data_IF_753379399797
#
_entry.id   IF_753379399797
#
_cell.length_a   1.000
_cell.length_b   1.000
_cell.length_c   1.000
_cell.angle_alpha   90.00
_cell.angle_beta   90.00
_cell.angle_gamma   90.00
#
_symmetry.space_group_name_H-M   'P 1'
#
loop_
_entity.id
_entity.type
_entity.pdbx_description
1 polymer ?
#
# COMPACT_ATOMS: atom_id res chain seq x y z
N UNK A 1 7.07 -13.01 -14.28
CA UNK A 1 6.92 -12.28 -13.23
C UNK A 1 6.96 -11.10 -13.99
N UNK A 2 5.62 -10.43 -13.29
CA UNK A 2 5.05 -9.18 -13.90
C UNK A 2 6.19 -8.53 -12.89
N UNK A 3 7.05 -7.38 -14.20
CA UNK A 3 7.91 -6.36 -14.11
C UNK A 3 7.28 -4.85 -13.72
N UNK A 4 7.13 -4.23 -12.68
CA UNK A 4 6.45 -3.04 -12.91
C UNK A 4 7.30 -2.42 -12.60
N UNK A 5 6.89 -0.98 -13.69
CA UNK A 5 7.98 -0.04 -13.53
C UNK A 5 7.99 1.15 -12.68
N UNK A 6 8.73 2.01 -12.46
CA UNK A 6 9.34 2.97 -11.31
C UNK A 6 7.80 4.30 -11.99
N UNK A 7 7.55 4.92 -11.10
CA UNK A 7 6.32 5.95 -11.48
C UNK A 7 7.07 7.14 -10.67
N UNK A 8 6.58 8.42 -11.76
CA UNK A 8 6.56 9.96 -11.42
C UNK A 8 6.22 10.22 -9.55
N UNK A 9 7.12 10.79 -8.51
CA UNK A 9 6.78 11.09 -7.52
C UNK A 9 5.38 11.54 -7.29
N UNK A 10 4.36 11.25 -6.80
CA UNK A 10 3.74 11.81 -6.46
C UNK A 10 3.17 13.65 -6.12
N UNK A 11 2.41 14.31 -6.65
CA UNK A 11 3.15 15.82 -6.65
C UNK A 11 1.83 16.51 -5.74
N UNK A 12 0.60 15.62 -6.00
CA UNK A 12 -0.03 15.71 -4.34
C UNK A 12 -1.18 14.32 -4.35
N UNK A 13 -1.81 14.70 -3.19
CA UNK A 13 -2.20 13.67 -2.17
C UNK A 13 -3.44 14.25 -1.87
N UNK A 14 -4.64 13.16 -1.41
CA UNK A 14 -5.99 13.83 -0.83
C UNK A 14 -5.24 14.24 0.60
N UNK A 15 -4.06 14.05 1.44
CA UNK A 15 -3.81 14.90 2.49
C UNK A 15 -2.82 15.92 2.55
N UNK A 16 -2.79 16.88 1.54
CA UNK A 16 -2.12 17.70 0.94
C UNK A 16 -0.69 17.14 0.17
N UNK A 17 0.21 17.90 -0.38
CA UNK A 17 1.35 18.01 -0.95
C UNK A 17 2.37 17.36 0.10
N UNK A 18 2.78 15.80 -0.67
CA UNK A 18 3.93 15.76 0.27
C UNK A 18 5.51 16.28 0.51
N UNK A 19 5.20 16.33 1.86
CA UNK A 19 7.14 16.92 2.58
C UNK A 19 8.13 15.87 1.75
N UNK A 20 7.63 14.60 2.27
CA UNK A 20 8.33 12.85 1.81
C UNK A 20 7.61 12.50 1.27
N UNK A 21 8.64 11.86 0.39
CA UNK A 21 8.06 10.46 -0.44
C UNK A 21 9.14 10.10 -1.11
N UNK A 22 8.91 8.36 -0.60
CA UNK A 22 9.90 7.59 -1.14
C UNK A 22 9.03 5.98 -1.48
N UNK A 23 9.76 6.15 -2.76
CA UNK A 23 9.59 4.66 -3.82
C UNK A 23 9.87 3.66 -3.55
N UNK A 24 9.03 2.91 -2.18
CA UNK A 24 9.37 1.51 -1.52
C UNK A 24 9.45 0.49 -2.46
N UNK A 25 8.73 0.33 -3.38
CA UNK A 25 8.81 -0.65 -4.63
C UNK A 25 8.72 0.07 -5.99
N UNK A 26 9.33 -0.64 -7.12
CA UNK A 26 8.69 0.21 -8.37
C UNK A 26 7.12 0.50 -8.99
N UNK A 27 6.52 1.97 -8.74
CA UNK A 27 5.18 1.87 -8.51
C UNK A 27 4.60 2.68 -7.62
N UNK A 28 5.21 1.97 -6.40
CA UNK A 28 4.76 1.96 -4.80
C UNK A 28 5.67 2.90 -4.03
N UNK A 29 4.42 4.57 -3.84
CA UNK A 29 5.40 5.27 -3.02
C UNK A 29 4.82 5.27 -1.57
N UNK A 30 5.71 5.50 -0.30
CA UNK A 30 5.13 5.87 0.78
C UNK A 30 5.18 7.13 0.94
N UNK A 31 4.69 7.93 1.38
CA UNK A 31 4.40 9.39 1.04
C UNK A 31 3.68 9.54 2.59
N UNK A 32 4.59 10.82 2.98
CA UNK A 32 4.32 12.26 4.31
C UNK A 32 4.00 13.31 3.90
N UNK A 33 3.06 13.60 4.80
CA UNK A 33 2.20 15.12 4.27
C UNK A 33 2.41 15.98 5.95
N UNK A 34 1.89 16.90 5.85
CA UNK A 34 1.54 17.79 7.21
C UNK A 34 0.29 17.21 8.02
N UNK A 35 -0.52 16.74 7.02
CA UNK A 35 -1.38 16.27 8.00
C UNK A 35 -2.11 14.57 8.31
N UNK A 36 -1.52 14.10 6.89
CA UNK A 36 -1.51 12.24 7.05
C UNK A 36 -0.83 11.94 6.06
N UNK A 37 0.17 10.72 5.83
CA UNK A 37 0.34 9.67 4.65
C UNK A 37 -0.32 8.60 4.77
N UNK A 38 0.55 7.69 3.96
CA UNK A 38 0.34 5.95 3.36
C UNK A 38 0.91 6.17 2.70
N UNK A 39 0.68 5.03 1.58
CA UNK A 39 0.68 4.49 0.35
C UNK A 39 0.41 5.21 -0.66
N UNK A 40 0.92 5.71 -1.77
CA UNK A 40 0.24 5.61 -3.58
C UNK A 40 0.73 4.84 -4.41
N UNK A 41 -0.26 4.21 -4.86
CA UNK A 41 -0.04 3.26 -5.95
C UNK A 41 0.04 3.88 -7.77
N UNK A 42 0.92 3.45 -7.96
CA UNK A 42 0.84 3.79 -9.78
C UNK A 42 -0.44 3.44 -10.32
N UNK A 43 -0.67 3.51 -11.76
CA UNK A 43 -2.01 2.87 -12.33
C UNK A 43 -1.65 1.58 -12.33
N UNK A 44 -0.48 1.19 -12.88
CA UNK A 44 -0.18 -0.56 -13.20
C UNK A 44 -0.35 -1.27 -11.93
N UNK A 45 0.17 -0.66 -10.27
CA UNK A 45 -0.01 -0.96 -9.39
C UNK A 45 -1.12 -1.27 -9.00
N UNK A 46 -2.28 -0.42 -8.81
CA UNK A 46 -3.53 0.11 -8.38
C UNK A 46 -4.06 -0.90 -9.50
N UNK A 47 -3.92 -1.42 -10.89
CA UNK A 47 -4.84 -2.49 -11.91
C UNK A 47 -4.17 -4.28 -11.53
N UNK A 48 -2.97 -4.40 -10.90
CA UNK A 48 -2.78 -5.14 -10.39
C UNK A 48 -3.15 -5.36 -8.82
N UNK A 49 -3.47 -4.72 -8.04
CA UNK A 49 -4.02 -5.03 -6.62
C UNK A 49 -5.14 -6.17 -6.78
N UNK A 50 -5.29 -7.35 -5.77
CA UNK A 50 -6.58 -8.00 -5.75
C UNK A 50 -7.51 -6.97 -5.97
N UNK A 51 -8.66 -7.72 -6.25
CA UNK A 51 -10.22 -6.78 -5.93
C UNK A 51 -10.66 -6.55 -4.84
N UNK A 52 -10.17 -7.87 -4.11
CA UNK A 52 -11.01 -7.53 -2.20
C UNK A 52 -10.08 -6.49 -1.74
N UNK A 53 -8.54 -6.24 -2.19
CA UNK A 53 -7.94 -5.19 -1.16
C UNK A 53 -7.76 -4.02 -2.06
N UNK A 54 -8.40 -3.63 -3.30
CA UNK A 54 -8.31 -2.46 -3.91
C UNK A 54 -9.59 -1.45 -4.00
N UNK A 55 -8.66 -0.18 -3.25
CA UNK A 55 -9.49 0.73 -3.54
C UNK A 55 -10.07 1.22 -4.93
N UNK A 56 -11.30 2.08 -5.28
CA UNK A 56 -11.61 3.07 -6.45
C UNK A 56 -10.55 4.23 -6.01
N UNK A 57 -9.72 4.38 -5.42
CA UNK A 57 -8.33 5.91 -5.45
C UNK A 57 -7.53 5.28 -5.47
N UNK A 58 -6.35 5.47 -5.76
CA UNK A 58 -4.67 4.85 -5.88
C UNK A 58 -3.90 5.46 -4.51
N UNK A 59 -5.04 6.20 -2.97
CA UNK A 59 -4.58 6.52 -1.71
C UNK A 59 -5.10 5.43 -0.83
N UNK A 60 -4.04 5.36 -0.53
CA UNK A 60 -4.10 4.16 1.19
C UNK A 60 -3.56 4.69 2.49
N UNK A 61 -4.50 5.08 3.27
CA UNK A 61 -4.37 6.10 4.12
C UNK A 61 -3.36 5.21 5.42
N UNK A 62 -2.78 6.00 6.05
CA UNK A 62 -1.09 5.22 6.93
C UNK A 62 -1.88 4.64 8.10
N UNK A 63 -3.35 4.47 8.72
CA UNK A 63 -3.68 3.69 9.99
C UNK A 63 -4.28 2.92 9.81
N UNK A 64 -5.10 2.67 8.41
CA UNK A 64 -5.65 1.46 8.20
C UNK A 64 -5.07 1.05 6.76
N UNK A 65 -5.72 1.87 5.93
CA UNK A 65 -5.11 1.00 4.38
C UNK A 65 -4.44 0.68 3.93
N UNK A 66 -3.08 1.11 4.33
CA UNK A 66 -1.80 1.19 4.35
C UNK A 66 -1.88 -0.63 4.41
N UNK A 67 -2.44 -1.45 5.41
CA UNK A 67 -2.42 -3.00 5.47
C UNK A 67 -2.71 -3.89 4.28
N UNK A 68 -3.66 -2.85 2.95
CA UNK A 68 -4.33 -3.52 2.06
C UNK A 68 -3.36 -3.70 1.03
N UNK A 69 -2.26 -2.56 1.22
CA UNK A 69 -0.51 -2.58 0.17
C UNK A 69 0.40 -3.90 0.66
N UNK A 70 0.57 -3.46 1.83
CA UNK A 70 1.54 -4.40 2.72
C UNK A 70 0.84 -5.90 2.49
N UNK A 71 -0.35 -6.55 2.55
CA UNK A 71 -0.76 -7.36 1.99
C UNK A 71 -0.73 -7.91 1.10
N UNK A 72 -1.24 -6.89 -0.24
CA UNK A 72 -1.55 -7.21 -1.39
C UNK A 72 -0.27 -7.71 -2.40
N UNK A 73 0.97 -6.64 -1.97
CA UNK A 73 2.11 -6.92 -2.22
C UNK A 73 3.08 -7.90 -1.45
N UNK A 74 2.45 -8.40 -0.52
CA UNK A 74 3.59 -9.37 0.84
C UNK A 74 4.64 -9.56 0.31
N UNK A 75 4.87 -10.66 -0.83
CA UNK A 75 6.07 -11.28 -1.26
C UNK A 75 6.76 -10.03 -1.84
N UNK A 76 6.52 -9.28 -1.99
CA UNK A 76 7.83 -8.35 -2.96
C UNK A 76 8.71 -7.69 -1.59
N UNK A 77 7.36 -6.77 -0.69
CA UNK A 77 7.83 -6.41 0.96
C UNK A 77 8.72 -7.52 1.20
N UNK A 78 8.47 -8.58 1.72
CA UNK A 78 8.83 -9.31 2.45
C UNK A 78 10.76 -9.62 1.67
N UNK A 79 11.19 -9.86 0.61
CA UNK A 79 12.07 -9.27 0.07
C UNK A 79 13.29 -8.07 0.14
N UNK A 80 12.66 -6.78 0.82
CA UNK A 80 12.73 -5.34 0.62
C UNK A 80 13.92 -6.12 1.86
N UNK A 81 15.49 -5.12 2.01
CA UNK A 81 16.05 -5.29 2.64
C UNK A 81 16.28 -3.88 4.24
N UNK A 82 14.67 -4.20 4.59
CA UNK A 82 14.01 -3.07 5.72
C UNK A 82 13.68 -3.98 6.83
N UNK A 83 14.45 -3.65 7.87
CA UNK A 83 14.54 -4.15 9.21
C UNK A 83 12.87 -3.66 9.62
N UNK A 84 12.51 -5.13 9.85
CA UNK A 84 11.20 -4.91 10.49
C UNK A 84 9.84 -5.55 9.50
N UNK A 85 10.34 -5.36 7.78
CA UNK A 85 8.90 -5.35 7.26
C UNK A 85 8.28 -6.58 7.39
N UNK A 86 8.87 -7.88 7.66
CA UNK A 86 8.01 -9.28 7.47
C UNK A 86 7.15 -9.39 8.77
N UNK A 87 7.58 -8.64 9.89
CA UNK A 87 6.38 -8.60 11.17
C UNK A 87 5.67 -7.30 10.84
N UNK A 88 5.80 -6.38 9.84
CA UNK A 88 4.94 -5.34 9.01
C UNK A 88 3.69 -5.80 8.29
N UNK A 89 4.28 -6.64 7.41
CA UNK A 89 3.10 -7.64 6.41
C UNK A 89 2.81 -8.71 7.28
N UNK A 90 3.16 -9.31 8.39
CA UNK A 90 2.08 -9.96 9.00
C UNK A 90 1.29 -9.42 10.24
N UNK A 91 1.20 -8.08 10.54
CA UNK A 91 0.40 -7.20 11.02
C UNK A 91 -0.26 -6.37 9.84
N UNK A 92 -0.15 -6.43 9.05
CA UNK A 92 -0.88 -5.79 7.73
C UNK A 92 -2.24 -6.90 7.34
N UNK A 93 -1.82 -8.09 7.30
CA UNK A 93 -2.82 -9.49 7.53
C UNK A 93 -3.70 -9.32 8.86
N UNK A 94 -3.42 -8.89 9.75
CA UNK A 94 -4.00 -9.02 11.00
C UNK A 94 -4.89 -7.25 11.00
N UNK A 95 -4.69 -6.38 10.61
CA UNK A 95 -4.90 -5.15 10.20
C UNK A 95 -6.12 -5.28 9.38
N UNK A 96 -6.23 -6.19 7.83
CA UNK A 96 -6.86 -6.11 6.93
C UNK A 96 -8.38 -7.40 7.80
N UNK A 97 -7.76 -8.16 8.72
CA UNK A 97 -9.36 -9.20 9.75
C UNK A 97 -9.52 -8.00 10.09
N UNK A 98 -8.90 -7.02 11.25
CA UNK A 98 -9.99 -6.83 12.35
C UNK A 98 -10.60 -5.07 11.58
N UNK A 99 -10.10 -4.62 11.02
CA UNK A 99 -10.75 -3.39 10.37
C UNK A 99 -11.31 -3.07 8.49
N UNK A 100 -10.97 -4.19 8.10
CA UNK A 100 -11.27 -4.56 7.22
C UNK A 100 -12.53 -5.42 6.87
N UNK A 101 -13.45 -6.22 7.55
CA UNK A 101 -13.76 -7.26 8.16
C UNK A 101 -15.00 -8.15 6.35
N UNK A 102 -15.32 -6.86 5.68
CA UNK A 102 -15.62 -7.41 4.26
C UNK A 102 -14.88 -7.98 3.50
N UNK A 103 -14.10 -7.01 3.39
CA UNK A 103 -12.21 -7.14 2.64
C UNK A 103 -11.80 -8.50 3.42
N UNK A 104 -12.27 -8.84 4.16
CA UNK A 104 -11.23 -9.60 4.48
C UNK A 104 -11.96 -11.20 4.48
N UNK A 105 -13.33 -11.32 4.46
CA UNK A 105 -14.44 -12.30 4.28
C UNK A 105 -14.24 -12.48 2.83
N UNK A 106 -14.12 -11.35 2.12
CA UNK A 106 -14.23 -11.75 0.57
C UNK A 106 -12.42 -12.72 -0.03
N UNK A 107 -11.54 -12.55 1.22
CA UNK A 107 -10.34 -13.02 0.70
C UNK A 107 -10.13 -14.37 1.11
N UNK A 108 -10.78 -14.52 2.05
CA UNK A 108 -11.55 -16.23 3.06
C UNK A 108 -12.08 -16.94 2.61
N UNK A 109 -13.27 -16.72 2.02
CA UNK A 109 -14.20 -17.26 1.89
C UNK A 109 -15.30 -17.01 3.01
#
# INVERSE_FOLDING_TARGET
MTRFQPSPRPATTPWDIPDRAEQVLPGIWRVWTPSHGGYVLSDERQAAMPDALRRDDPFYEEDVDYALVLYGFADEFRRLPIPGIALQVENARRSVRCWHPDRWKVLTG
#
